data_IF_281776632294
#
_entry.id   IF_281776632294
#
_cell.length_a   1.000
_cell.length_b   1.000
_cell.length_c   1.000
_cell.angle_alpha   90.00
_cell.angle_beta   90.00
_cell.angle_gamma   90.00
#
_symmetry.space_group_name_H-M   'P 1'
#
loop_
_entity.id
_entity.type
_entity.pdbx_description
1 polymer ?
#
# COMPACT_ATOMS: atom_id res chain seq x y z
N UNK A 1 -47.89 -34.37 42.03
CA UNK A 1 -46.43 -35.08 40.69
C UNK A 1 -46.61 -34.10 39.53
N UNK A 2 -45.32 -33.34 40.04
CA UNK A 2 -44.80 -32.45 38.79
C UNK A 2 -43.93 -33.05 37.81
N UNK A 3 -45.00 -33.30 36.77
CA UNK A 3 -44.39 -34.17 35.46
C UNK A 3 -42.96 -32.90 34.76
N UNK A 4 -41.63 -33.38 34.79
CA UNK A 4 -40.66 -32.77 34.08
C UNK A 4 -40.60 -32.24 32.37
N UNK A 5 -41.39 -31.62 32.30
CA UNK A 5 -41.96 -31.08 30.70
C UNK A 5 -41.88 -29.78 30.60
N UNK A 6 -41.29 -28.47 30.17
CA UNK A 6 -41.39 -27.65 29.55
C UNK A 6 -42.09 -27.86 28.52
N UNK A 7 -43.45 -26.80 29.11
CA UNK A 7 -44.81 -26.88 28.22
C UNK A 7 -44.06 -26.73 26.62
N UNK A 8 -44.37 -27.03 25.27
CA UNK A 8 -44.12 -27.12 24.12
C UNK A 8 -45.02 -25.52 23.91
N UNK A 9 -44.31 -24.33 23.60
CA UNK A 9 -45.01 -23.15 23.37
C UNK A 9 -45.49 -23.38 21.95
N UNK A 10 -47.04 -23.34 21.60
CA UNK A 10 -47.38 -23.54 19.98
C UNK A 10 -46.98 -22.47 19.60
N UNK A 11 -46.80 -22.18 18.67
CA UNK A 11 -46.81 -21.69 17.59
C UNK A 11 -48.39 -20.02 17.35
N UNK A 12 -47.79 -19.17 17.99
CA UNK A 12 -48.82 -18.05 17.24
C UNK A 12 -49.64 -17.58 16.05
N UNK A 13 -49.64 -19.08 15.51
CA UNK A 13 -49.89 -18.90 13.79
C UNK A 13 -50.10 -20.09 13.68
N UNK A 14 -51.75 -20.25 13.06
CA UNK A 14 -52.07 -21.67 12.38
C UNK A 14 -51.21 -22.00 11.59
N UNK A 15 -50.59 -23.52 11.03
CA UNK A 15 -50.14 -24.14 10.31
C UNK A 15 -50.70 -23.83 8.94
N UNK A 16 -52.36 -23.11 8.44
CA UNK A 16 -52.51 -22.46 7.44
C UNK A 16 -52.08 -21.50 6.95
N UNK A 17 -52.10 -20.35 8.44
CA UNK A 17 -51.28 -18.95 7.98
C UNK A 17 -49.54 -18.76 7.99
N UNK A 18 -49.01 -19.86 8.51
CA UNK A 18 -47.66 -20.31 8.37
C UNK A 18 -47.22 -20.69 6.75
N UNK A 19 -48.15 -21.55 6.05
CA UNK A 19 -48.33 -22.04 4.90
C UNK A 19 -48.74 -20.69 3.80
N UNK A 20 -49.15 -19.99 4.18
CA UNK A 20 -49.69 -18.67 3.04
C UNK A 20 -48.99 -17.79 3.42
N UNK A 21 -47.84 -17.38 4.70
CA UNK A 21 -47.11 -16.48 4.75
C UNK A 21 -46.03 -17.01 4.19
N UNK A 22 -45.48 -18.11 3.98
CA UNK A 22 -44.51 -19.09 3.23
C UNK A 22 -44.88 -18.39 1.75
N UNK A 23 -45.98 -18.55 1.43
CA UNK A 23 -45.85 -18.51 -0.08
C UNK A 23 -46.41 -16.92 -0.70
N UNK A 24 -46.64 -16.13 0.34
CA UNK A 24 -46.46 -14.25 0.28
C UNK A 24 -45.25 -14.35 0.35
N UNK A 25 -43.94 -14.99 0.99
CA UNK A 25 -42.52 -14.19 1.10
C UNK A 25 -41.80 -14.87 0.03
N UNK A 26 -42.27 -16.40 -0.69
CA UNK A 26 -41.89 -16.85 -1.94
C UNK A 26 -42.04 -15.78 -2.71
N UNK A 27 -43.40 -14.93 -2.87
CA UNK A 27 -43.61 -14.25 -4.23
C UNK A 27 -43.16 -13.19 -3.79
N UNK A 28 -42.86 -12.86 -3.02
CA UNK A 28 -42.20 -11.32 -2.87
C UNK A 28 -40.57 -11.74 -2.92
N UNK A 29 -39.97 -12.63 -2.78
CA UNK A 29 -38.74 -12.94 -3.17
C UNK A 29 -38.64 -13.18 -4.45
N UNK A 30 -39.16 -14.04 -5.08
CA UNK A 30 -39.06 -13.77 -6.95
C UNK A 30 -39.25 -12.48 -7.54
N UNK A 31 -40.22 -11.71 -6.86
CA UNK A 31 -40.36 -10.46 -7.64
C UNK A 31 -39.07 -9.65 -7.45
N UNK A 32 -38.46 -9.53 -5.82
CA UNK A 32 -37.54 -8.63 -6.05
C UNK A 32 -36.29 -9.32 -7.00
N UNK A 33 -35.92 -10.77 -6.63
CA UNK A 33 -34.88 -11.17 -7.44
C UNK A 33 -35.50 -10.89 -9.17
N UNK A 34 -36.45 -10.66 -9.72
CA UNK A 34 -36.59 -10.27 -10.89
C UNK A 34 -36.14 -8.93 -11.13
N UNK A 35 -36.34 -7.99 -10.36
CA UNK A 35 -36.60 -6.58 -10.59
C UNK A 35 -34.92 -6.61 -10.30
N UNK A 36 -33.88 -7.10 -9.23
CA UNK A 36 -32.61 -6.93 -9.04
C UNK A 36 -32.11 -7.71 -10.62
N UNK A 37 -32.51 -8.65 -11.32
CA UNK A 37 -31.59 -8.92 -12.59
C UNK A 37 -32.20 -8.19 -13.56
N UNK A 38 -33.49 -7.92 -13.49
CA UNK A 38 -33.84 -6.44 -14.50
C UNK A 38 -32.82 -4.59 -14.20
N UNK A 39 -32.17 -4.77 -12.91
CA UNK A 39 -31.69 -3.60 -12.94
C UNK A 39 -29.99 -3.77 -13.21
N UNK A 40 -29.44 -5.13 -13.48
CA UNK A 40 -28.28 -5.45 -13.51
C UNK A 40 -27.92 -5.39 -15.26
N UNK A 41 -29.04 -5.53 -15.85
CA UNK A 41 -28.54 -5.26 -17.29
C UNK A 41 -27.91 -3.93 -17.66
N UNK A 42 -28.47 -2.86 -16.73
CA UNK A 42 -28.16 -1.32 -17.44
C UNK A 42 -26.45 -1.46 -16.54
N UNK A 43 -25.86 -2.00 -15.56
CA UNK A 43 -24.58 -1.82 -15.18
C UNK A 43 -23.94 -1.52 -16.34
N UNK A 44 -23.56 -2.27 -17.16
CA UNK A 44 -22.36 -2.01 -18.07
C UNK A 44 -22.49 -0.84 -19.00
N UNK A 45 -23.98 0.08 -19.28
CA UNK A 45 -24.16 0.85 -20.19
C UNK A 45 -24.16 1.99 -19.23
N UNK A 46 -24.78 2.41 -17.63
CA UNK A 46 -24.19 3.40 -16.32
C UNK A 46 -22.53 3.33 -16.22
N UNK A 47 -21.43 1.98 -16.71
CA UNK A 47 -20.29 2.34 -16.30
C UNK A 47 -19.62 2.80 -17.51
N UNK A 48 -20.34 2.74 -18.85
CA UNK A 48 -19.80 3.59 -20.00
C UNK A 48 -19.96 4.94 -20.23
N UNK A 49 -21.73 5.08 -19.12
CA UNK A 49 -22.12 6.40 -19.28
C UNK A 49 -21.15 7.42 -18.46
N UNK A 50 -21.01 6.93 -16.97
CA UNK A 50 -19.92 7.48 -16.10
C UNK A 50 -18.57 7.11 -16.32
N UNK A 51 -18.03 6.17 -17.32
CA UNK A 51 -16.58 6.96 -17.73
C UNK A 51 -16.85 7.99 -19.02
N UNK A 52 -17.53 7.63 -19.64
CA UNK A 52 -17.56 9.25 -20.31
C UNK A 52 -17.81 10.18 -20.11
N UNK A 53 -18.72 10.72 -18.98
CA UNK A 53 -18.83 11.61 -18.40
C UNK A 53 -17.83 12.34 -17.23
N UNK A 54 -17.04 11.27 -16.73
CA UNK A 54 -15.86 10.96 -16.02
C UNK A 54 -14.80 12.25 -17.08
N UNK A 55 -14.98 11.54 -18.29
CA UNK A 55 -13.59 11.86 -19.37
C UNK A 55 -14.07 13.44 -19.32
N UNK A 56 -15.30 13.57 -19.94
CA UNK A 56 -15.60 14.84 -19.85
C UNK A 56 -15.31 15.99 -19.19
N UNK A 57 -16.00 15.69 -17.97
CA UNK A 57 -15.74 16.34 -16.83
C UNK A 57 -13.98 16.59 -16.20
N UNK A 58 -13.21 15.54 -16.60
CA UNK A 58 -11.56 16.05 -16.72
C UNK A 58 -11.08 16.87 -17.84
N UNK A 59 -11.83 16.71 -19.07
CA UNK A 59 -11.45 17.88 -19.96
C UNK A 59 -11.91 18.78 -19.81
N UNK A 60 -12.92 19.11 -19.11
CA UNK A 60 -13.68 20.29 -19.40
C UNK A 60 -12.68 21.24 -18.17
N UNK A 61 -12.29 20.06 -17.36
CA UNK A 61 -11.50 21.11 -15.55
C UNK A 61 -10.05 21.45 -16.82
N UNK A 62 -9.30 20.72 -17.49
CA UNK A 62 -8.06 20.89 -18.03
C UNK A 62 -8.21 22.22 -18.94
N UNK A 63 -9.41 22.44 -19.71
CA UNK A 63 -10.30 23.51 -20.71
C UNK A 63 -9.92 24.64 -19.83
N UNK A 64 -10.13 24.75 -18.23
CA UNK A 64 -10.06 26.05 -17.65
C UNK A 64 -9.03 26.49 -17.12
N UNK A 65 -7.83 25.49 -17.15
CA UNK A 65 -6.84 25.53 -16.88
C UNK A 65 -5.38 26.38 -18.16
N UNK A 66 -6.07 26.46 -19.24
CA UNK A 66 -5.62 26.89 -20.72
C UNK A 66 -5.68 28.42 -20.79
N UNK A 67 -5.00 28.58 -21.83
CA UNK A 67 -4.87 29.89 -22.07
C UNK A 67 -5.67 29.97 -23.64
N UNK A 68 -6.46 30.42 -23.56
CA UNK A 68 -7.43 30.30 -25.19
C UNK A 68 -7.58 31.52 -25.66
N UNK A 69 -6.95 32.28 -26.79
CA UNK A 69 -7.19 33.72 -27.52
C UNK A 69 -7.35 33.11 -28.83
N UNK A 70 -8.41 33.91 -29.58
CA UNK A 70 -8.82 33.80 -30.94
C UNK A 70 -7.83 33.18 -31.64
N UNK A 71 -7.55 31.74 -31.67
CA UNK A 71 -6.55 31.47 -33.04
C UNK A 71 -5.31 30.54 -32.45
N UNK A 72 -4.81 30.89 -31.03
CA UNK A 72 -3.46 30.39 -30.05
C UNK A 72 -4.73 29.94 -29.02
N UNK A 73 -3.94 28.68 -28.13
CA UNK A 73 -4.45 27.82 -27.28
C UNK A 73 -3.12 27.41 -26.94
N UNK A 74 -2.71 27.69 -25.51
CA UNK A 74 -1.46 27.48 -24.64
C UNK A 74 -1.89 26.33 -23.66
N UNK A 75 -0.93 25.68 -23.33
CA UNK A 75 -0.71 24.58 -22.10
C UNK A 75 -0.01 25.04 -21.43
N UNK A 76 0.62 25.28 -20.01
CA UNK A 76 1.78 24.51 -19.78
C UNK A 76 1.57 23.20 -18.57
N UNK A 77 2.41 22.76 -18.27
CA UNK A 77 2.25 21.80 -17.29
C UNK A 77 3.96 21.14 -17.41
N UNK A 78 3.83 20.43 -15.64
CA UNK A 78 4.43 19.64 -15.29
C UNK A 78 5.15 17.99 -16.10
N UNK A 79 5.64 17.65 -16.46
CA UNK A 79 5.89 16.56 -17.41
C UNK A 79 7.43 16.18 -16.65
N UNK A 80 7.62 14.51 -16.09
CA UNK A 80 8.62 13.79 -16.19
C UNK A 80 9.74 13.92 -17.20
N UNK A 81 10.78 13.80 -16.90
CA UNK A 81 12.11 13.83 -18.15
C UNK A 81 11.47 12.53 -19.11
N UNK A 82 11.30 11.74 -18.31
CA UNK A 82 11.15 9.97 -18.92
C UNK A 82 9.83 9.72 -20.38
N UNK A 83 8.98 11.43 -19.89
CA UNK A 83 7.64 11.09 -20.97
C UNK A 83 8.16 11.95 -21.83
N UNK A 84 9.30 12.90 -21.95
CA UNK A 84 9.54 14.08 -23.03
C UNK A 84 8.97 13.05 -24.29
N UNK A 85 9.98 12.69 -24.62
CA UNK A 85 9.81 11.97 -26.36
C UNK A 85 8.15 11.25 -26.10
N UNK A 86 7.57 11.08 -25.40
CA UNK A 86 5.96 10.57 -26.03
C UNK A 86 5.68 12.07 -26.58
N UNK A 87 6.04 12.68 -25.69
CA UNK A 87 5.26 14.26 -25.73
C UNK A 87 5.74 14.78 -27.22
N UNK A 88 7.31 14.48 -27.84
CA UNK A 88 7.46 14.99 -28.81
C UNK A 88 6.54 14.18 -30.02
N UNK A 89 6.50 12.97 -29.98
CA UNK A 89 5.63 12.08 -30.72
C UNK A 89 3.83 12.68 -30.96
N UNK A 90 3.42 12.85 -29.94
CA UNK A 90 2.24 13.20 -30.07
C UNK A 90 2.60 14.82 -30.65
N UNK A 91 2.85 15.84 -30.48
CA UNK A 91 3.31 17.51 -30.57
C UNK A 91 3.45 17.19 -32.24
N UNK A 92 4.15 16.18 -32.92
CA UNK A 92 4.56 16.44 -34.17
C UNK A 92 2.85 15.39 -34.93
N UNK A 93 2.36 14.76 -34.48
CA UNK A 93 1.11 14.21 -34.86
C UNK A 93 -0.14 15.25 -35.23
N UNK A 94 -0.02 16.32 -33.81
CA UNK A 94 -0.84 17.40 -34.21
C UNK A 94 -0.51 18.82 -34.51
N UNK A 95 0.54 18.77 -35.50
CA UNK A 95 1.62 19.61 -35.62
C UNK A 95 1.78 21.02 -34.75
N UNK A 96 1.42 20.91 -33.78
CA UNK A 96 1.97 21.45 -32.16
C UNK A 96 2.74 21.86 -31.93
N UNK A 97 3.56 23.06 -31.18
CA UNK A 97 4.50 23.87 -30.63
C UNK A 97 4.85 23.27 -29.21
N UNK A 98 6.03 23.33 -28.45
CA UNK A 98 6.56 22.65 -27.63
C UNK A 98 7.76 23.28 -27.21
N UNK A 99 8.25 23.69 -26.15
CA UNK A 99 8.92 24.29 -25.29
C UNK A 99 8.99 23.60 -23.51
N UNK A 100 10.17 22.94 -23.71
CA UNK A 100 10.61 22.24 -22.43
C UNK A 100 11.71 22.64 -21.52
N UNK A 101 11.28 23.78 -20.60
CA UNK A 101 12.17 24.06 -19.30
C UNK A 101 12.27 22.97 -18.23
N UNK A 102 13.70 23.38 -17.36
CA UNK A 102 13.81 22.92 -16.11
C UNK A 102 12.97 23.76 -15.47
N UNK A 103 12.09 23.04 -13.93
CA UNK A 103 12.14 24.25 -13.20
C UNK A 103 12.77 25.30 -12.83
N UNK A 104 12.07 26.32 -12.14
CA UNK A 104 12.98 27.04 -11.63
C UNK A 104 13.30 27.50 -10.60
N UNK A 105 14.15 27.59 -9.73
CA UNK A 105 14.61 27.57 -8.34
C UNK A 105 14.06 27.45 -7.27
N UNK A 106 12.45 28.87 -7.89
CA UNK A 106 11.43 29.53 -6.83
C UNK A 106 9.90 28.59 -6.99
N UNK A 107 10.21 27.90 -7.82
CA UNK A 107 8.72 26.77 -8.37
C UNK A 107 9.28 25.44 -7.56
N UNK A 108 7.75 25.00 -7.62
CA UNK A 108 7.80 23.84 -6.74
C UNK A 108 6.74 22.95 -7.59
N UNK A 109 7.85 21.64 -8.53
CA UNK A 109 7.26 21.42 -9.52
C UNK A 109 6.84 19.73 -8.45
N UNK A 110 5.60 18.91 -8.98
CA UNK A 110 5.19 18.11 -8.36
C UNK A 110 5.84 16.65 -7.93
N UNK A 111 6.15 16.32 -7.26
CA UNK A 111 6.87 15.30 -6.57
C UNK A 111 6.79 13.68 -7.30
N UNK A 112 7.27 13.27 -7.90
CA UNK A 112 7.25 11.94 -8.96
C UNK A 112 8.18 10.92 -7.91
N UNK A 113 7.58 10.11 -7.23
CA UNK A 113 8.43 9.16 -6.84
C UNK A 113 8.43 7.81 -7.23
N UNK A 114 9.50 7.35 -7.65
CA UNK A 114 9.91 5.97 -8.72
C UNK A 114 10.64 5.10 -8.09
N UNK A 115 10.10 4.03 -7.26
CA UNK A 115 10.74 3.27 -6.87
C UNK A 115 10.81 1.88 -8.30
N UNK A 116 11.81 1.17 -7.66
CA UNK A 116 11.96 -0.52 -8.23
C UNK A 116 10.38 -1.46 -7.42
N UNK A 117 10.15 -2.17 -8.20
CA UNK A 117 8.87 -2.89 -7.70
C UNK A 117 9.05 -3.47 -6.04
N UNK A 118 10.25 -3.91 -6.01
CA UNK A 118 10.34 -4.28 -4.26
C UNK A 118 10.70 -3.30 -3.42
N UNK A 119 11.05 -2.31 -3.84
CA UNK A 119 10.94 -0.59 -3.07
C UNK A 119 9.63 -0.30 -3.21
N UNK A 120 8.56 -0.52 -4.07
CA UNK A 120 7.57 0.24 -4.35
C UNK A 120 6.85 0.55 -3.04
N UNK A 121 6.80 -0.56 -2.20
CA UNK A 121 5.89 -0.89 -0.96
C UNK A 121 6.07 0.42 -0.10
N UNK A 122 7.32 0.91 0.04
CA UNK A 122 7.65 2.26 0.71
C UNK A 122 7.27 3.58 0.51
N UNK A 123 6.42 3.42 -1.07
CA UNK A 123 6.22 4.76 -1.35
C UNK A 123 4.67 4.71 -0.65
N UNK A 124 4.06 3.90 -0.34
CA UNK A 124 3.33 3.60 0.02
C UNK A 124 2.95 3.84 1.64
N UNK A 125 4.12 3.21 2.39
CA UNK A 125 4.34 3.51 3.35
C UNK A 125 4.67 4.92 3.97
N UNK A 126 5.19 6.11 3.12
CA UNK A 126 5.50 7.15 3.17
C UNK A 126 3.83 8.06 2.72
N UNK A 127 3.53 7.73 2.03
CA UNK A 127 1.97 8.59 1.21
C UNK A 127 1.40 8.67 2.84
N UNK A 128 1.36 7.72 3.90
CA UNK A 128 0.16 7.87 4.85
C UNK A 128 0.69 9.12 6.09
N UNK A 129 2.29 9.54 5.72
CA UNK A 129 2.58 10.96 6.20
C UNK A 129 2.61 12.33 5.51
N UNK A 130 3.04 11.92 4.06
CA UNK A 130 3.15 12.86 3.10
C UNK A 130 3.66 12.84 2.24
N UNK A 131 3.73 13.31 1.12
CA UNK A 131 4.68 12.97 -0.42
C UNK A 131 6.01 14.37 -0.04
N UNK A 132 7.11 13.51 -0.15
CA UNK A 132 8.29 14.59 0.39
C UNK A 132 7.87 15.60 -0.51
N UNK A 133 9.06 16.68 -0.45
CA UNK A 133 9.44 17.97 -1.07
C UNK A 133 10.21 17.19 -2.50
N UNK A 134 9.68 17.91 -3.53
CA UNK A 134 10.39 17.76 -4.92
C UNK A 134 12.22 17.60 -4.97
N UNK A 135 12.53 18.39 -3.98
CA UNK A 135 14.64 18.81 -3.92
C UNK A 135 14.48 18.08 -3.05
N UNK A 136 13.70 17.14 -1.54
CA UNK A 136 14.27 16.97 -0.65
C UNK A 136 14.25 15.12 -0.95
N UNK A 137 15.28 14.72 -0.10
CA UNK A 137 15.67 13.28 -0.85
C UNK A 137 14.67 12.26 -0.26
N UNK A 138 14.23 11.40 -1.14
CA UNK A 138 12.46 10.36 -0.78
C UNK A 138 13.14 9.47 0.54
N UNK A 139 12.76 9.49 1.24
CA UNK A 139 13.57 8.40 2.32
C UNK A 139 12.64 7.11 2.24
N UNK A 140 12.28 6.79 1.39
CA UNK A 140 11.45 5.46 0.84
C UNK A 140 11.71 4.59 1.58
N UNK A 141 12.98 4.01 0.10
CA UNK A 141 14.05 3.04 0.71
C UNK A 141 14.01 2.87 2.20
N UNK A 142 14.65 3.67 2.96
CA UNK A 142 15.02 3.70 4.23
C UNK A 142 14.04 3.38 5.18
N UNK A 143 12.87 3.49 4.91
CA UNK A 143 11.93 3.55 5.83
C UNK A 143 11.59 2.44 5.54
N UNK A 144 10.84 1.91 4.29
CA UNK A 144 10.73 0.92 4.19
C UNK A 144 11.52 -0.64 4.33
N UNK A 145 12.81 -0.35 4.40
CA UNK A 145 14.10 -1.54 4.77
C UNK A 145 13.80 -1.62 6.37
N UNK A 146 13.57 -0.20 6.72
CA UNK A 146 13.66 -0.30 8.61
C UNK A 146 12.58 -1.09 8.97
N UNK A 147 11.19 -0.68 8.71
CA UNK A 147 9.76 -1.05 8.40
C UNK A 147 9.71 -2.68 8.48
N UNK A 148 10.57 -2.92 7.47
CA UNK A 148 10.68 -4.77 7.63
C UNK A 148 11.07 -5.53 8.29
N UNK A 149 12.58 -4.84 8.35
CA UNK A 149 13.57 -5.21 9.33
C UNK A 149 13.21 -5.13 10.66
N UNK A 150 12.34 -4.42 11.17
CA UNK A 150 11.69 -4.26 12.62
C UNK A 150 10.79 -4.70 13.10
N UNK A 151 9.59 -5.23 11.88
CA UNK A 151 8.15 -5.96 11.97
C UNK A 151 8.72 -7.74 12.50
N UNK A 152 10.67 -7.78 11.46
CA UNK A 152 10.85 -9.37 11.86
C UNK A 152 10.96 -9.35 13.10
N UNK A 153 11.90 -8.62 13.51
CA UNK A 153 12.34 -8.34 14.98
C UNK A 153 11.36 -8.40 16.17
N UNK A 154 9.68 -7.54 15.85
CA UNK A 154 9.03 -7.37 17.13
C UNK A 154 7.59 -8.76 16.77
N UNK A 155 7.56 -9.48 15.51
CA UNK A 155 7.07 -11.07 15.48
C UNK A 155 8.26 -11.72 16.34
N UNK A 156 9.57 -12.01 15.56
CA UNK A 156 10.39 -12.69 16.27
C UNK A 156 9.88 -14.46 16.14
N UNK A 157 9.00 -14.06 15.50
CA UNK A 157 8.36 -15.99 14.87
C UNK A 157 8.96 -16.70 13.68
N UNK A 158 9.15 -17.32 13.69
CA UNK A 158 9.51 -18.32 12.38
C UNK A 158 8.38 -18.76 11.60
N UNK A 159 7.55 -19.14 12.60
CA UNK A 159 6.15 -20.06 12.00
C UNK A 159 5.13 -19.02 11.37
N UNK A 160 5.20 -17.49 12.06
CA UNK A 160 3.94 -16.94 11.85
C UNK A 160 4.94 -16.28 10.01
N UNK A 161 5.90 -15.94 10.08
CA UNK A 161 7.20 -15.40 9.02
C UNK A 161 6.58 -16.27 7.84
N UNK A 162 6.74 -18.20 8.13
CA UNK A 162 6.30 -18.82 6.65
C UNK A 162 4.49 -18.53 6.74
N UNK A 163 3.87 -18.72 7.83
CA UNK A 163 2.61 -18.23 7.23
C UNK A 163 2.58 -17.29 6.17
N UNK A 164 2.60 -16.36 6.19
CA UNK A 164 2.91 -14.94 5.66
C UNK A 164 2.73 -15.27 4.25
N UNK A 165 4.41 -15.76 4.36
CA UNK A 165 5.12 -16.51 2.73
C UNK A 165 4.04 -17.01 2.11
N UNK A 166 3.45 -17.99 2.84
CA UNK A 166 2.72 -18.76 2.67
C UNK A 166 1.46 -18.13 2.15
N UNK A 167 0.79 -17.13 2.52
CA UNK A 167 -0.72 -16.57 1.94
C UNK A 167 -0.02 -15.63 0.83
N UNK A 168 1.36 -14.95 0.75
CA UNK A 168 1.27 -14.16 -0.01
C UNK A 168 1.61 -15.30 -1.86
N UNK A 169 2.50 -16.39 -1.60
CA UNK A 169 2.44 -17.54 -2.42
C UNK A 169 0.91 -17.59 -3.14
N UNK A 170 0.14 -18.25 -2.07
CA UNK A 170 -1.00 -18.35 -2.55
C UNK A 170 -1.60 -17.02 -3.32
N UNK A 171 -1.59 -16.32 -2.72
CA UNK A 171 -2.35 -15.21 -3.56
C UNK A 171 -1.45 -14.25 -4.58
N UNK A 172 -0.11 -14.84 -4.94
CA UNK A 172 0.52 -14.04 -6.06
C UNK A 172 -0.66 -14.35 -6.92
N UNK A 173 -1.13 -14.87 -7.71
CA UNK A 173 -1.63 -14.64 -9.07
C UNK A 173 -3.00 -13.63 -8.61
N UNK A 174 -3.62 -13.56 -7.66
CA UNK A 174 -4.68 -12.15 -7.79
C UNK A 174 -3.92 -11.46 -7.72
N UNK A 175 -2.92 -10.71 -6.81
CA UNK A 175 -2.24 -10.02 -5.94
C UNK A 175 -1.54 -9.24 -7.66
N UNK A 176 -0.95 -10.26 -8.00
CA UNK A 176 0.28 -9.82 -9.68
C UNK A 176 -0.98 -8.85 -10.47
N UNK A 177 -1.79 -9.38 -10.62
CA UNK A 177 -2.91 -8.95 -11.53
C UNK A 177 -3.60 -7.77 -11.63
N UNK A 178 -4.23 -8.31 -10.54
CA UNK A 178 -5.01 -6.95 -10.27
C UNK A 178 -4.43 -5.55 -9.45
N UNK A 179 -3.24 -5.02 -10.09
CA UNK A 179 -2.38 -3.92 -9.87
C UNK A 179 -2.20 -3.83 -8.39
N UNK A 180 -2.37 -4.79 -7.54
CA UNK A 180 -2.12 -4.90 -6.17
C UNK A 180 -0.53 -5.49 -6.08
N UNK A 181 0.23 -5.37 -6.90
CA UNK A 181 1.81 -5.80 -6.42
C UNK A 181 2.56 -5.36 -5.33
N UNK A 182 2.11 -3.79 -5.16
CA UNK A 182 3.13 -3.05 -4.18
C UNK A 182 2.76 -4.25 -2.86
N UNK A 183 1.24 -4.38 -2.53
CA UNK A 183 1.08 -5.53 -1.70
C UNK A 183 1.50 -6.93 -1.75
N UNK A 184 1.67 -7.67 -2.84
CA UNK A 184 3.03 -8.52 -2.79
C UNK A 184 3.80 -8.54 -1.70
N UNK A 185 4.63 -7.85 -2.66
CA UNK A 185 6.07 -7.16 -2.05
C UNK A 185 5.68 -6.85 -0.76
N UNK A 186 5.09 -5.90 -0.12
CA UNK A 186 5.25 -5.90 1.09
C UNK A 186 4.84 -7.46 1.90
N UNK A 187 4.11 -7.97 1.61
CA UNK A 187 3.82 -9.30 2.38
C UNK A 187 4.45 -10.23 2.29
N UNK A 188 5.43 -10.47 1.52
CA UNK A 188 6.49 -11.37 0.95
C UNK A 188 7.85 -10.90 1.94
N UNK A 189 8.55 -9.31 1.66
CA UNK A 189 9.44 -8.95 2.71
C UNK A 189 9.07 -8.86 3.91
N UNK A 190 7.98 -8.56 3.94
CA UNK A 190 7.75 -8.72 5.80
C UNK A 190 7.78 -10.57 6.35
N UNK A 191 7.47 -11.86 5.91
CA UNK A 191 7.60 -12.86 5.94
C UNK A 191 8.74 -13.47 5.88
N UNK A 192 9.52 -12.62 4.64
CA UNK A 192 11.10 -13.50 4.85
C UNK A 192 11.80 -12.71 5.84
N UNK A 193 11.36 -11.18 6.36
CA UNK A 193 11.59 -10.62 7.80
C UNK A 193 11.99 -11.28 9.06
N UNK A 194 10.80 -11.78 9.11
CA UNK A 194 10.24 -12.60 10.21
C UNK A 194 10.40 -14.04 10.40
N UNK A 195 10.62 -14.85 8.98
CA UNK A 195 11.37 -16.16 9.11
C UNK A 195 12.37 -15.81 9.10
N UNK A 196 13.54 -14.85 9.21
CA UNK A 196 14.79 -14.57 8.76
C UNK A 196 15.20 -14.57 10.70
N UNK A 197 14.24 -13.93 11.26
CA UNK A 197 14.67 -13.11 12.78
C UNK A 197 14.01 -14.23 13.73
N UNK A 198 13.10 -15.12 13.20
CA UNK A 198 12.55 -15.96 14.12
C UNK A 198 13.69 -17.24 13.71
N UNK A 199 14.46 -17.73 12.75
CA UNK A 199 15.45 -18.29 12.40
C UNK A 199 16.75 -18.48 13.03
N UNK A 200 16.90 -16.85 13.20
CA UNK A 200 17.99 -16.32 14.25
C UNK A 200 17.68 -16.50 15.49
N UNK A 201 16.51 -16.39 16.19
CA UNK A 201 16.24 -16.09 17.73
C UNK A 201 15.74 -18.09 18.12
N UNK A 202 15.15 -18.76 16.89
CA UNK A 202 15.05 -20.11 17.13
C UNK A 202 13.40 -20.27 18.01
N UNK A 203 12.81 -19.32 17.61
CA UNK A 203 11.18 -19.58 17.97
C UNK A 203 10.80 -20.00 16.60
N UNK A 204 10.17 -20.77 16.77
CA UNK A 204 9.49 -21.96 15.91
C UNK A 204 7.57 -21.78 16.55
N UNK A 205 6.25 -21.02 16.40
CA UNK A 205 4.97 -20.92 17.07
C UNK A 205 5.01 -20.79 18.23
N UNK A 206 5.76 -20.08 18.98
CA UNK A 206 6.43 -20.16 20.08
C UNK A 206 6.53 -21.48 21.11
N UNK A 207 7.21 -22.52 20.21
CA UNK A 207 8.05 -23.94 20.39
C UNK A 207 9.28 -23.53 20.40
N UNK A 208 10.03 -23.79 21.69
CA UNK A 208 11.54 -23.86 21.34
C UNK A 208 11.66 -25.30 20.91
N UNK A 209 12.69 -25.33 19.66
CA UNK A 209 13.41 -26.66 18.91
C UNK A 209 13.79 -27.37 20.38
N UNK A 210 14.07 -28.60 19.89
CA UNK A 210 14.67 -29.67 20.68
C UNK A 210 15.93 -29.95 20.76
N UNK A 211 16.59 -30.19 21.87
CA UNK A 211 18.12 -29.60 22.12
C UNK A 211 18.52 -30.84 21.11
N UNK A 212 19.38 -30.34 20.45
CA UNK A 212 20.09 -31.44 19.51
C UNK A 212 19.99 -31.16 18.43
N UNK A 213 18.48 -30.64 17.81
CA UNK A 213 17.83 -30.29 16.64
C UNK A 213 18.45 -29.61 15.76
N UNK A 214 18.68 -29.34 14.42
CA UNK A 214 19.06 -28.91 13.37
C UNK A 214 18.74 -27.30 13.59
N UNK A 215 17.32 -27.37 13.85
CA UNK A 215 16.25 -26.15 14.29
C UNK A 215 17.44 -25.18 15.39
N UNK A 216 17.56 -26.02 16.27
CA UNK A 216 18.30 -25.36 17.77
C UNK A 216 19.70 -25.08 16.94
N UNK A 217 20.38 -25.46 16.28
CA UNK A 217 21.29 -25.11 16.05
C UNK A 217 22.15 -23.43 14.79
N UNK A 218 20.85 -23.19 14.54
CA UNK A 218 20.66 -22.08 13.92
C UNK A 218 20.21 -21.13 15.03
N UNK A 219 19.52 -21.07 15.64
CA UNK A 219 19.32 -20.39 16.62
C UNK A 219 20.90 -19.88 17.11
N UNK A 220 21.14 -18.67 16.61
CA UNK A 220 22.31 -17.73 17.47
C UNK A 220 22.34 -16.48 17.87
N UNK A 221 20.51 -16.11 18.00
CA UNK A 221 20.51 -14.86 18.45
C UNK A 221 19.37 -15.02 19.15
N UNK A 222 18.99 -14.98 20.64
CA UNK A 222 17.94 -15.38 21.25
C UNK A 222 18.42 -14.14 22.56
N UNK A 223 17.50 -13.02 22.31
CA UNK A 223 17.61 -12.34 23.53
C UNK A 223 16.45 -13.22 24.50
N UNK A 224 17.67 -12.57 26.14
CA UNK A 224 16.63 -13.49 27.07
C UNK A 224 15.09 -12.76 27.68
N UNK A 225 14.27 -12.82 27.14
CA UNK A 225 13.23 -12.43 27.81
C UNK A 225 13.08 -11.88 29.50
N UNK A 226 13.58 -12.73 29.91
CA UNK A 226 13.34 -12.96 31.43
C UNK A 226 14.36 -11.41 32.12
N UNK A 227 15.43 -11.66 30.94
CA UNK A 227 16.35 -10.14 31.76
C UNK A 227 15.87 -9.18 31.13
N UNK A 228 14.65 -8.19 31.44
CA UNK A 228 14.34 -6.72 31.15
C UNK A 228 15.50 -6.25 31.04
N UNK A 229 16.62 -5.58 31.62
CA UNK A 229 17.46 -5.00 31.24
C UNK A 229 18.79 -5.33 30.25
N UNK A 230 18.42 -6.19 29.48
CA UNK A 230 19.73 -7.01 28.41
C UNK A 230 18.44 -6.49 27.54
N UNK A 231 17.12 -6.51 27.52
CA UNK A 231 15.95 -6.71 26.44
C UNK A 231 16.22 -4.90 26.31
N UNK A 232 16.05 -4.04 27.50
CA UNK A 232 15.69 -2.40 27.08
C UNK A 232 17.62 -2.11 26.44
N UNK A 233 17.97 -2.77 26.86
CA UNK A 233 19.80 -2.31 26.02
C UNK A 233 19.76 -2.79 24.75
N UNK A 234 18.90 -3.84 24.28
CA UNK A 234 18.79 -4.47 23.09
C UNK A 234 18.06 -3.61 22.02
N UNK A 235 16.55 -3.14 22.85
CA UNK A 235 16.20 -2.00 22.01
C UNK A 235 16.67 -0.77 22.44
N UNK A 236 17.17 -0.29 22.86
CA UNK A 236 17.91 1.11 23.43
C UNK A 236 19.04 1.73 21.57
N UNK A 237 19.92 0.08 21.85
CA UNK A 237 20.57 0.17 21.02
C UNK A 237 20.46 0.35 19.42
N UNK A 238 19.49 -0.51 18.95
CA UNK A 238 18.86 -0.76 17.71
C UNK A 238 18.08 0.61 17.64
N UNK A 239 17.46 1.22 18.78
CA UNK A 239 16.78 2.55 18.10
C UNK A 239 18.06 3.39 17.88
N UNK A 240 19.08 4.01 18.92
CA UNK A 240 19.86 4.58 18.79
C UNK A 240 20.68 4.42 16.88
N UNK A 241 21.10 3.18 16.77
CA UNK A 241 21.77 2.65 16.14
C UNK A 241 20.54 3.59 14.15
N UNK A 242 19.90 3.15 14.49
CA UNK A 242 18.84 3.28 13.57
C UNK A 242 18.93 5.12 13.39
N UNK A 243 18.87 6.08 14.01
CA UNK A 243 18.98 7.17 14.14
C UNK A 243 20.12 7.84 13.45
N UNK A 244 21.57 7.06 14.08
CA UNK A 244 22.62 7.43 14.09
C UNK A 244 23.27 7.18 11.74
N UNK A 245 22.06 6.16 11.68
CA UNK A 245 22.35 5.50 10.15
C UNK A 245 21.06 6.37 9.47
N UNK A 246 20.13 6.92 9.88
CA UNK A 246 18.96 8.37 9.53
C UNK A 246 20.03 9.46 9.19
N UNK A 247 20.78 9.84 10.04
CA UNK A 247 21.25 11.10 10.48
C UNK A 247 22.50 11.01 9.24
N UNK A 248 23.47 9.76 9.72
CA UNK A 248 24.73 9.90 8.20
C UNK A 248 24.05 10.17 7.15
N UNK A 249 22.80 8.92 6.75
CA UNK A 249 22.54 9.17 5.27
C UNK A 249 22.39 10.76 4.85
N UNK A 250 21.38 11.63 5.69
CA UNK A 250 21.02 12.81 5.55
C UNK A 250 22.19 13.77 5.33
N UNK A 251 23.31 13.66 6.53
CA UNK A 251 24.82 14.04 6.07
C UNK A 251 25.28 13.88 4.79
N UNK A 252 25.23 12.69 4.60
CA UNK A 252 26.06 12.16 2.95
C UNK A 252 25.52 13.00 2.03
N UNK A 253 24.33 12.99 1.87
CA UNK A 253 22.95 13.88 0.93
C UNK A 253 23.60 15.24 0.75
N UNK A 254 23.76 15.89 1.99
CA UNK A 254 23.39 17.57 2.34
C UNK A 254 25.45 17.73 1.43
N UNK A 255 26.16 17.06 1.82
CA UNK A 255 27.68 16.81 1.41
C UNK A 255 27.28 16.61 0.07
N UNK A 256 26.39 15.64 -0.57
CA UNK A 256 26.56 15.59 -2.18
C UNK A 256 26.45 17.02 -3.05
N UNK A 257 24.72 17.61 -2.32
CA UNK A 257 24.43 18.44 -3.27
C UNK A 257 25.32 19.88 -2.70
N UNK A 258 25.90 19.85 -2.03
CA UNK A 258 26.88 20.65 -1.67
C UNK A 258 28.11 20.82 -2.67
N UNK A 259 28.59 19.42 -3.05
CA UNK A 259 29.58 19.37 -3.83
C UNK A 259 29.21 19.37 -5.53
N UNK A 260 27.47 19.08 -5.92
CA UNK A 260 27.25 19.15 -6.80
C UNK A 260 27.14 21.57 -7.14
N UNK A 261 27.54 21.86 -6.10
CA UNK A 261 26.91 23.40 -6.19
C UNK A 261 25.37 23.97 -5.86
N UNK A 262 24.42 22.71 -5.75
CA UNK A 262 23.23 23.32 -5.78
C UNK A 262 23.21 24.11 -4.00
N UNK A 263 22.82 25.05 -4.33
CA UNK A 263 22.55 26.09 -3.20
C UNK A 263 21.53 25.34 -2.45
N UNK A 264 21.84 24.94 -0.71
CA UNK A 264 20.47 24.70 0.25
C UNK A 264 19.61 25.81 0.41
N UNK A 265 18.44 25.84 -0.11
CA UNK A 265 17.61 26.55 0.26
C UNK A 265 16.73 26.45 2.04
N UNK A 266 16.80 27.09 2.56
CA UNK A 266 16.58 27.21 4.30
C UNK A 266 15.44 26.35 4.40
N UNK A 267 14.63 25.88 3.71
CA UNK A 267 13.70 24.89 3.63
C UNK A 267 13.87 23.39 4.61
N UNK A 268 15.23 22.78 3.61
CA UNK A 268 15.56 21.63 4.66
C UNK A 268 15.51 21.05 5.73
N UNK A 269 15.58 22.06 6.63
CA UNK A 269 15.62 22.34 8.24
C UNK A 269 14.74 22.18 8.87
N UNK A 270 12.86 22.14 8.57
CA UNK A 270 11.69 21.88 9.12
C UNK A 270 11.37 20.68 9.04
#
# INVERSE_FOLDING_TARGET
>A
MKLPFTPLEMPSLSEAQIQNRLEDVEDTLENSETRRIGATRFIESLRDYLNQALSTSKLNQATHLTHDEIGLFVIQAWCPVNQISALDDLVKEFSLALTVEDPGPQEQPPTLVQNSDLLAPGETLISVYGTPSYRSWGPSALIYVSFVLFFGIIIADAGYGFLLLGIAWLLRGKLLANSQRRLFYLFAALGVSASAYGLLSGEYFAVDPPEGSLLARIAIFKPDLENIPELMAFSVSIGCLHVLIANAIAVSQCWSALRKGQCLSSDHLQ
#
